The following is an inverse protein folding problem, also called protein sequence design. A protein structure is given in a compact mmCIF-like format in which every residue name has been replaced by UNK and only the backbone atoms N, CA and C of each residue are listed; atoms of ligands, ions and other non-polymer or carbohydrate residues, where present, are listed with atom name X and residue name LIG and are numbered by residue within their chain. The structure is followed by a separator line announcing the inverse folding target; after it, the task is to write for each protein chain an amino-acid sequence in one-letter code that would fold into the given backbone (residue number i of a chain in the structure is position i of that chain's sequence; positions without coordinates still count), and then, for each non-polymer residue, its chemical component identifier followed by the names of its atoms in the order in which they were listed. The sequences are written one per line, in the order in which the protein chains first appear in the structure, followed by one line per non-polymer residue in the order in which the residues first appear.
data_IF_253134261979
#
_entry.id   IF_253134261979
#
_cell.length_a   1.000
_cell.length_b   1.000
_cell.length_c   1.000
_cell.angle_alpha   90.00
_cell.angle_beta   90.00
_cell.angle_gamma   90.00
#
_symmetry.space_group_name_H-M   'P 1'
#
loop_
_entity.id
_entity.type
_entity.pdbx_description
1 polymer ?
#
# COMPACT_ATOMS: atom_id res chain seq x y z
N UNK A 1 11.21 -2.51 -20.09
CA UNK A 1 10.44 -3.03 -18.67
C UNK A 1 11.37 -1.42 -18.19
N UNK A 2 10.75 -0.34 -17.01
CA UNK A 2 10.94 0.72 -16.79
C UNK A 2 12.09 0.23 -15.62
N UNK A 3 13.37 0.79 -16.06
CA UNK A 3 14.40 0.39 -15.69
C UNK A 3 14.22 1.14 -14.21
N UNK A 4 14.64 0.43 -12.77
CA UNK A 4 14.48 1.72 -11.66
C UNK A 4 15.67 2.43 -11.71
N UNK A 5 14.99 3.78 -11.44
CA UNK A 5 16.04 4.52 -11.26
C UNK A 5 16.34 5.01 -9.75
N UNK A 6 17.74 4.69 -9.39
CA UNK A 6 17.86 5.78 -8.12
C UNK A 6 17.26 7.06 -7.94
N UNK A 7 16.85 7.30 -6.37
CA UNK A 7 16.79 9.01 -6.42
C UNK A 7 17.88 8.80 -5.14
N UNK A 8 18.73 9.89 -5.25
CA UNK A 8 19.93 10.61 -4.67
C UNK A 8 19.52 11.13 -3.04
N UNK A 9 18.00 11.66 -3.21
CA UNK A 9 17.09 12.45 -2.31
C UNK A 9 16.17 11.14 -1.44
N UNK A 10 16.02 9.69 -1.66
CA UNK A 10 14.99 8.57 -1.45
C UNK A 10 15.06 8.49 0.12
N UNK A 11 15.92 8.88 1.06
CA UNK A 11 16.13 8.65 2.73
C UNK A 11 15.20 10.15 3.07
N UNK A 12 15.67 11.87 2.08
CA UNK A 12 15.39 13.01 2.50
C UNK A 12 13.45 12.77 2.26
N UNK A 13 13.15 12.58 1.02
CA UNK A 13 11.75 12.25 0.63
C UNK A 13 11.15 11.01 2.15
N UNK A 14 11.44 10.46 3.08
CA UNK A 14 10.23 9.75 3.42
C UNK A 14 11.14 10.46 5.36
N UNK A 15 11.45 11.71 5.10
CA UNK A 15 12.09 12.06 6.41
C UNK A 15 10.68 13.02 7.09
N UNK A 16 10.88 13.74 8.34
CA UNK A 16 9.87 14.30 9.05
C UNK A 16 10.11 15.76 8.67
N UNK A 17 10.82 16.53 8.04
CA UNK A 17 10.94 17.31 7.05
C UNK A 17 10.62 17.65 5.72
N UNK A 18 10.37 16.46 4.86
CA UNK A 18 9.40 16.11 3.98
C UNK A 18 8.03 16.20 4.11
N UNK A 19 7.94 15.32 5.76
CA UNK A 19 6.45 15.36 6.06
C UNK A 19 5.82 16.95 6.14
N UNK A 20 6.60 18.09 7.59
CA UNK A 20 6.46 19.05 7.07
C UNK A 20 6.09 19.79 6.33
N UNK A 21 7.00 19.81 5.09
CA UNK A 21 7.05 20.64 4.49
C UNK A 21 5.91 20.30 3.41
N UNK A 22 5.04 19.56 3.13
CA UNK A 22 4.20 19.17 2.73
C UNK A 22 2.16 19.29 3.39
N UNK A 23 3.22 19.34 5.23
CA UNK A 23 1.83 19.64 5.57
C UNK A 23 1.31 21.37 5.44
N UNK A 24 2.74 22.23 5.66
CA UNK A 24 2.85 23.51 5.96
C UNK A 24 2.26 23.94 4.31
N UNK A 25 2.54 23.30 2.90
CA UNK A 25 1.67 23.61 1.68
C UNK A 25 0.60 23.08 1.90
N UNK A 26 -0.31 22.30 2.64
CA UNK A 26 -1.68 22.22 2.05
C UNK A 26 -1.69 21.20 1.61
N UNK A 27 -0.87 20.34 1.17
CA UNK A 27 -0.97 19.22 0.37
C UNK A 27 -1.47 18.58 0.32
N UNK A 28 -2.40 17.57 -0.29
CA UNK A 28 -3.21 16.27 0.01
C UNK A 28 -2.54 15.49 -1.05
N UNK A 29 -1.82 14.53 -0.52
CA UNK A 29 -1.21 13.09 -1.43
C UNK A 29 -1.70 11.91 -0.68
N UNK A 30 -2.29 11.42 -1.55
CA UNK A 30 -3.00 9.96 -1.82
C UNK A 30 -2.41 8.83 -1.79
N UNK A 31 -1.82 8.54 -3.30
CA UNK A 31 -0.40 7.74 -3.68
C UNK A 31 -0.23 7.49 -4.75
N UNK A 32 0.40 6.39 -4.93
CA UNK A 32 0.76 6.44 -6.67
C UNK A 32 -0.31 6.51 -7.79
N UNK A 33 -1.15 5.47 -7.44
CA UNK A 33 -2.18 5.59 -8.37
C UNK A 33 -2.54 7.19 -8.86
N UNK A 34 -2.19 8.34 -9.05
CA UNK A 34 -2.14 9.72 -9.19
C UNK A 34 -1.51 10.36 -9.14
N UNK A 35 -0.11 10.11 -8.45
CA UNK A 35 1.11 10.95 -7.72
C UNK A 35 2.02 10.36 -8.08
N UNK A 36 2.48 9.55 -9.26
CA UNK A 36 4.14 8.46 -9.27
C UNK A 36 4.86 9.00 -9.05
N UNK A 37 5.11 10.18 -9.48
CA UNK A 37 6.02 11.05 -8.87
C UNK A 37 6.95 11.14 -7.13
N UNK A 38 5.48 10.60 -6.57
CA UNK A 38 6.11 10.67 -4.75
C UNK A 38 7.67 9.38 -4.68
N UNK A 39 6.97 8.34 -5.65
CA UNK A 39 7.55 6.48 -5.37
C UNK A 39 8.90 6.56 -6.52
N UNK A 40 9.19 5.84 -6.60
CA UNK A 40 10.24 5.15 -7.35
C UNK A 40 10.55 3.47 -7.40
N UNK A 41 9.55 3.09 -6.77
CA UNK A 41 8.73 1.72 -6.68
C UNK A 41 9.11 1.02 -8.01
N UNK A 42 9.09 -0.50 -8.13
CA UNK A 42 8.56 -1.46 -9.09
C UNK A 42 7.10 -1.96 -8.72
N UNK A 43 6.16 -1.68 -9.79
CA UNK A 43 4.87 -2.65 -9.48
C UNK A 43 5.54 -3.80 -9.85
N UNK A 44 4.81 -5.07 -9.44
CA UNK A 44 5.06 -6.19 -9.81
C UNK A 44 3.36 -6.95 -9.86
N UNK A 45 3.06 -7.53 -11.22
CA UNK A 45 1.85 -8.16 -11.23
C UNK A 45 0.83 -7.05 -12.06
N UNK A 46 0.77 -5.71 -12.22
CA UNK A 46 0.05 -4.75 -12.50
C UNK A 46 0.17 -4.46 -14.19
N UNK A 47 -0.58 -5.68 -14.92
CA UNK A 47 -0.64 -5.59 -16.28
C UNK A 47 -0.68 -4.32 -17.32
N UNK A 48 -1.48 -3.33 -16.65
CA UNK A 48 -1.93 -1.63 -16.93
C UNK A 48 -0.95 -0.91 -16.71
N UNK A 49 0.00 -1.41 -15.87
CA UNK A 49 1.23 -0.06 -15.58
C UNK A 49 2.58 -0.22 -16.14
N UNK A 50 2.44 0.39 -17.25
CA UNK A 50 3.86 0.25 -17.86
C UNK A 50 5.56 0.43 -16.49
N UNK A 51 6.17 -0.42 -16.92
CA UNK A 51 7.26 -0.76 -16.27
C UNK A 51 6.79 -1.60 -15.18
N UNK A 52 5.97 -2.34 -15.08
CA UNK A 52 5.70 -3.45 -13.94
C UNK A 52 6.30 -4.41 -14.66
N UNK A 53 6.73 -5.69 -13.25
CA UNK A 53 7.83 -6.42 -13.98
C UNK A 53 5.96 -7.79 -14.27
N UNK A 54 6.54 -8.38 -15.08
CA UNK A 54 5.31 -9.35 -15.90
C UNK A 54 6.58 -10.81 -15.84
N UNK A 55 6.23 -11.59 -14.64
CA UNK A 55 6.39 -13.28 -14.86
C UNK A 55 5.08 -13.99 -14.46
N UNK A 56 5.48 -14.99 -14.85
CA UNK A 56 3.91 -16.00 -15.33
C UNK A 56 4.02 -16.90 -13.90
N UNK A 57 5.30 -17.18 -13.44
CA UNK A 57 5.50 -18.32 -12.01
C UNK A 57 5.01 -17.10 -10.89
N UNK A 58 5.77 -15.85 -10.73
CA UNK A 58 5.74 -14.72 -9.91
C UNK A 58 3.99 -14.48 -10.13
N UNK A 59 3.36 -14.50 -11.17
CA UNK A 59 1.81 -13.90 -11.42
C UNK A 59 1.06 -15.18 -10.11
N UNK A 60 1.32 -16.51 -11.00
CA UNK A 60 0.45 -17.81 -10.07
C UNK A 60 0.77 -17.73 -8.66
N UNK A 61 2.36 -17.71 -8.21
CA UNK A 61 2.61 -18.26 -6.98
C UNK A 61 1.28 -16.58 -6.16
N UNK A 62 1.50 -15.67 -6.58
CA UNK A 62 0.98 -14.34 -5.98
C UNK A 62 -0.59 -14.67 -5.61
N UNK A 63 -1.41 -15.61 -6.94
CA UNK A 63 -2.76 -15.50 -6.74
C UNK A 63 -2.88 -16.18 -5.75
N UNK A 64 -1.80 -17.78 -4.75
CA UNK A 64 -2.20 -18.48 -3.94
C UNK A 64 -1.81 -17.30 -2.87
N UNK A 65 -0.88 -17.00 -2.35
CA UNK A 65 -0.59 -16.11 -1.70
C UNK A 65 -2.13 -15.17 -1.95
N UNK A 66 -2.93 -14.51 -2.16
CA UNK A 66 -3.97 -13.38 -2.37
C UNK A 66 -4.73 -13.91 -1.65
N UNK A 67 -5.42 -15.75 -2.34
CA UNK A 67 -6.39 -16.62 -2.20
C UNK A 67 -6.26 -16.75 -0.36
N UNK A 68 -5.04 -17.35 -0.62
CA UNK A 68 -5.25 -17.75 1.07
C UNK A 68 -5.12 -16.20 1.99
N UNK A 69 -4.63 -15.34 1.64
CA UNK A 69 -4.52 -14.03 2.64
C UNK A 69 -6.08 -14.14 2.82
N UNK A 70 -6.56 -14.21 1.60
CA UNK A 70 -8.48 -13.30 1.46
C UNK A 70 -9.15 -14.61 2.35
N UNK A 71 -8.71 -15.93 2.71
CA UNK A 71 -9.36 -16.75 3.20
C UNK A 71 -9.12 -16.43 5.15
N UNK A 72 -7.60 -16.45 5.38
CA UNK A 72 -7.14 -16.07 6.55
C UNK A 72 -8.12 -14.47 6.95
N UNK A 73 -8.00 -13.34 6.52
CA UNK A 73 -8.84 -12.21 6.99
C UNK A 73 -10.20 -12.43 7.05
N UNK A 74 -10.82 -13.21 6.32
CA UNK A 74 -12.17 -13.47 6.37
C UNK A 74 -12.47 -14.68 7.89
N UNK A 75 -11.26 -15.25 8.54
CA UNK A 75 -11.24 -15.94 9.40
C UNK A 75 -10.90 -15.05 10.70
N UNK A 76 -9.42 -14.35 10.40
CA UNK A 76 -9.40 -13.63 12.21
C UNK A 76 -10.15 -12.50 11.96
N UNK A 77 -10.99 -11.79 11.24
CA UNK A 77 -11.89 -10.94 11.74
C UNK A 77 -13.04 -10.90 11.65
N UNK A 78 -13.69 -12.36 12.26
CA UNK A 78 -14.92 -13.46 12.15
C UNK A 78 -15.92 -12.43 12.41
N UNK A 79 -16.29 -11.59 11.49
CA UNK A 79 -17.08 -10.63 11.29
C UNK A 79 -18.65 -10.39 10.63
N UNK A 80 -19.48 -9.87 11.21
CA UNK A 80 -20.93 -9.92 10.75
C UNK A 80 -20.80 -9.85 9.64
N UNK A 81 -19.62 -8.88 9.04
CA UNK A 81 -19.54 -8.48 7.55
C UNK A 81 -19.15 -8.93 6.37
N UNK A 82 -19.39 -9.16 5.09
CA UNK A 82 -18.80 -9.35 3.88
C UNK A 82 -17.59 -9.09 3.89
N UNK A 83 -16.29 -9.40 4.39
CA UNK A 83 -15.21 -8.63 4.29
C UNK A 83 -14.59 -9.46 2.66
N UNK A 84 -14.16 -8.69 1.95
CA UNK A 84 -13.08 -9.17 0.84
C UNK A 84 -12.07 -8.28 1.07
N UNK A 85 -10.63 -9.01 1.11
CA UNK A 85 -9.62 -8.61 0.39
C UNK A 85 -9.66 -8.06 -0.80
N UNK A 86 -9.46 -6.39 -1.45
CA UNK A 86 -8.96 -5.88 -2.14
C UNK A 86 -7.51 -5.87 -2.53
N UNK A 87 -7.05 -5.91 -3.73
CA UNK A 87 -5.33 -5.91 -3.44
C UNK A 87 -4.87 -4.09 -3.54
N UNK A 88 -4.37 -3.54 -3.12
CA UNK A 88 -3.87 -2.16 -2.72
C UNK A 88 -3.06 -1.68 -3.33
N UNK A 89 -1.79 -2.82 -4.16
CA UNK A 89 -1.03 -2.29 -4.54
C UNK A 89 0.08 -3.53 -3.79
N UNK A 90 1.23 -4.10 -5.42
CA UNK A 90 2.14 -5.38 -5.36
C UNK A 90 3.42 -4.18 -5.61
N UNK A 91 4.43 -4.80 -5.26
CA UNK A 91 5.48 -3.50 -4.84
C UNK A 91 6.95 -4.37 -4.70
N UNK A 92 8.23 -4.50 -5.70
CA UNK A 92 9.07 -4.58 -5.33
C UNK A 92 10.07 -2.73 -4.97
N UNK A 93 10.94 -3.40 -3.87
CA UNK A 93 11.58 -1.78 -3.48
C UNK A 93 12.79 -2.33 -4.02
N UNK A 94 13.95 -1.66 -4.83
CA UNK A 94 14.67 -2.18 -5.14
C UNK A 94 15.68 -1.58 -3.86
N UNK A 95 17.19 -1.81 -3.32
CA UNK A 95 17.77 -0.67 -2.81
C UNK A 95 18.21 1.05 -3.05
N UNK A 96 17.84 1.51 -2.15
CA UNK A 96 17.62 3.22 -2.43
C UNK A 96 16.40 3.42 -3.14
N UNK A 97 15.31 2.67 -2.79
CA UNK A 97 13.58 3.05 -3.05
C UNK A 97 12.77 3.50 -1.56
N UNK A 98 11.66 3.85 -2.38
CA UNK A 98 10.84 4.97 -1.28
C UNK A 98 9.40 5.19 -2.09
N UNK A 99 8.58 5.22 -1.23
CA UNK A 99 7.28 5.90 -1.47
C UNK A 99 7.34 6.50 -0.53
N UNK A 100 7.07 7.77 -1.20
CA UNK A 100 7.12 8.92 0.22
C UNK A 100 5.48 9.30 0.82
N UNK A 101 5.59 10.44 1.63
CA UNK A 101 4.50 10.46 2.75
C UNK A 101 3.33 10.65 1.78
N UNK A 102 2.21 9.94 2.13
CA UNK A 102 0.87 9.33 1.60
C UNK A 102 -0.31 9.27 2.90
N UNK A 103 -1.27 9.11 2.44
CA UNK A 103 -2.49 9.02 3.35
C UNK A 103 -3.52 8.13 2.63
N UNK A 104 -3.22 7.65 1.34
CA UNK A 104 -4.54 6.56 0.97
C UNK A 104 -5.99 6.83 1.00
N UNK A 105 -6.44 8.49 1.42
CA UNK A 105 -7.87 8.55 1.82
C UNK A 105 -8.69 8.18 1.26
N UNK A 106 -8.25 8.93 -0.21
CA UNK A 106 -9.30 8.99 -1.50
C UNK A 106 -10.25 7.24 -1.40
N UNK A 107 -9.52 6.28 -1.01
CA UNK A 107 -9.73 4.53 -0.51
C UNK A 107 -9.82 4.48 0.91
N UNK A 108 -10.55 4.56 1.79
CA UNK A 108 -11.06 4.44 2.96
C UNK A 108 -11.22 2.84 3.12
N UNK A 109 -10.84 2.43 4.65
CA UNK A 109 -10.86 1.00 5.41
C UNK A 109 -9.43 0.80 5.67
N UNK A 110 -9.52 -0.76 6.07
CA UNK A 110 -8.50 -1.06 6.82
C UNK A 110 -7.62 -1.72 5.53
N UNK A 111 -6.06 -1.27 6.08
CA UNK A 111 -4.99 -2.04 4.94
C UNK A 111 -4.29 -3.05 6.06
N UNK A 112 -3.81 -4.50 4.83
CA UNK A 112 -2.87 -5.59 5.74
C UNK A 112 -1.78 -5.41 4.48
N UNK A 113 -1.12 -5.04 4.99
CA UNK A 113 0.41 -4.90 4.28
C UNK A 113 0.88 -6.00 5.09
N UNK A 114 1.50 -7.03 3.69
CA UNK A 114 2.50 -8.07 4.20
C UNK A 114 4.14 -7.83 3.46
N UNK A 115 5.02 -7.41 3.93
CA UNK A 115 6.20 -7.40 3.42
C UNK A 115 7.28 -8.37 4.16
N UNK A 116 8.45 -8.58 3.18
CA UNK A 116 9.30 -9.32 3.37
C UNK A 116 10.35 -8.19 3.02
N UNK A 117 12.08 -8.42 3.65
CA UNK A 117 12.48 -7.31 3.31
C UNK A 117 13.70 -8.33 3.46
N UNK A 118 14.82 -8.50 2.48
CA UNK A 118 16.34 -9.33 2.38
C UNK A 118 17.07 -9.10 3.75
N UNK A 119 17.39 -7.76 4.16
CA UNK A 119 18.50 -7.57 5.23
C UNK A 119 17.63 -6.72 5.95
N UNK A 120 17.22 -7.28 7.54
CA UNK A 120 16.90 -6.90 8.95
C UNK A 120 17.27 -5.31 9.20
N UNK A 121 16.39 -4.44 9.40
CA UNK A 121 16.91 -2.79 9.93
C UNK A 121 17.18 -2.46 8.78
N UNK A 122 17.21 -2.59 7.15
CA UNK A 122 17.79 -1.76 5.88
C UNK A 122 16.50 -1.53 5.45
N UNK A 123 15.34 -1.63 6.25
CA UNK A 123 14.16 -0.93 5.75
C UNK A 123 12.81 -0.73 6.65
N UNK A 124 12.32 0.24 6.22
CA UNK A 124 10.87 0.53 7.37
C UNK A 124 9.87 1.35 7.17
N UNK A 125 8.46 0.75 7.54
CA UNK A 125 7.60 1.92 7.78
C UNK A 125 7.26 2.53 8.72
N UNK A 126 7.61 3.97 8.42
CA UNK A 126 7.27 4.85 9.51
C UNK A 126 5.61 5.91 9.06
N UNK A 127 5.17 6.17 9.84
CA UNK A 127 3.57 7.22 10.26
C UNK A 127 3.95 7.90 10.60
N UNK A 128 3.26 8.94 10.97
CA UNK A 128 2.66 10.43 11.60
C UNK A 128 1.69 10.55 12.77
N UNK A 129 1.69 10.28 13.44
CA UNK A 129 0.60 10.54 14.98
C UNK A 129 0.10 12.10 14.76
N UNK A 130 -1.38 12.37 14.32
CA UNK A 130 -1.43 13.98 14.48
C UNK A 130 -1.73 14.32 15.68
N UNK A 131 -2.31 13.40 16.81
CA UNK A 131 -2.67 13.83 18.67
C UNK A 131 -0.93 14.28 18.73
N UNK A 132 -0.12 14.02 18.55
CA UNK A 132 1.27 13.91 19.49
C UNK A 132 2.08 14.61 18.87
N UNK A 133 1.83 14.67 17.57
CA UNK A 133 3.21 15.32 16.37
C UNK A 133 4.44 14.69 16.12
N UNK A 134 4.02 13.51 16.74
CA UNK A 134 4.96 12.12 17.30
C UNK A 134 5.32 11.38 15.13
N UNK A 135 6.71 11.17 14.67
CA UNK A 135 6.90 10.16 13.71
C UNK A 135 7.20 8.98 14.52
N UNK A 136 6.68 7.93 14.22
CA UNK A 136 7.51 7.04 14.57
C UNK A 136 7.53 5.95 13.59
N UNK A 137 9.12 5.35 13.09
CA UNK A 137 9.76 4.34 12.68
C UNK A 137 9.43 2.92 13.22
N UNK A 138 9.51 2.54 11.82
CA UNK A 138 9.03 1.05 12.42
C UNK A 138 10.04 0.19 11.36
N UNK A 139 11.45 -0.41 12.01
CA UNK A 139 12.34 -1.42 11.05
C UNK A 139 11.32 -2.49 10.72
N UNK A 140 11.83 -3.00 9.35
CA UNK A 140 11.06 -4.35 8.41
C UNK A 140 12.08 -5.08 9.28
N UNK A 141 11.64 -6.62 9.61
CA UNK A 141 12.47 -7.77 9.98
C UNK A 141 12.29 -8.79 8.34
N UNK A 142 12.23 -9.48 8.01
CA UNK A 142 12.45 -10.71 7.20
C UNK A 142 10.91 -10.50 6.50
N UNK A 143 9.90 -10.82 7.87
CA UNK A 143 8.82 -11.23 7.48
C UNK A 143 7.78 -9.97 8.18
N UNK A 144 6.88 -8.91 7.90
CA UNK A 144 6.22 -8.39 8.33
C UNK A 144 4.74 -8.64 8.05
N UNK A 145 3.83 -8.18 9.08
CA UNK A 145 2.36 -7.67 9.04
C UNK A 145 2.17 -6.61 9.79
N UNK A 146 1.23 -5.81 8.81
CA UNK A 146 1.01 -4.36 9.49
C UNK A 146 -0.46 -4.11 9.43
N UNK A 147 -0.96 -3.84 10.15
CA UNK A 147 -2.72 -3.69 10.26
C UNK A 147 -3.17 -2.08 10.53
N UNK A 148 -3.60 -1.48 9.89
CA UNK A 148 -3.49 -0.10 9.95
C UNK A 148 -5.36 0.73 9.48
N UNK A 149 -6.10 1.75 10.19
CA UNK A 149 -7.00 1.87 9.18
C UNK A 149 -6.72 3.43 8.52
N UNK A 150 -7.66 3.28 7.19
CA UNK A 150 -7.40 4.50 6.41
C UNK A 150 -8.42 5.97 6.66
N UNK A 151 -8.71 7.04 6.62
CA UNK A 151 -10.07 7.51 6.96
C UNK A 151 -9.66 8.72 5.91
N UNK A 152 -10.87 9.12 5.46
CA UNK A 152 -10.80 10.47 4.94
C UNK A 152 -10.63 11.86 6.28
N UNK A 153 -11.22 11.70 7.06
CA UNK A 153 -11.24 12.49 8.11
C UNK A 153 -10.23 12.64 8.81
N UNK A 154 -9.52 12.02 9.11
CA UNK A 154 -8.31 11.57 9.75
C UNK A 154 -7.31 11.20 9.15
N UNK A 155 -6.70 12.03 8.08
CA UNK A 155 -5.55 10.99 7.39
C UNK A 155 -4.91 10.49 7.51
N UNK A 156 -3.91 9.38 7.70
CA UNK A 156 -3.05 8.37 7.95
C UNK A 156 -1.77 8.42 6.93
N UNK A 157 -1.36 9.39 7.45
CA UNK A 157 0.51 9.72 6.51
C UNK A 157 1.39 8.67 7.29
N UNK A 158 2.05 8.22 6.12
CA UNK A 158 2.68 7.08 6.35
C UNK A 158 4.10 7.00 5.20
N UNK A 159 5.03 6.68 4.64
CA UNK A 159 6.02 6.28 4.23
C UNK A 159 6.54 5.18 4.29
N UNK A 160 7.55 5.19 3.42
CA UNK A 160 8.23 3.61 3.06
C UNK A 160 9.71 3.76 2.47
N UNK A 161 10.59 3.31 2.99
CA UNK A 161 12.42 2.96 2.56
C UNK A 161 12.46 2.20 2.57
N UNK A 162 13.54 1.78 1.61
CA UNK A 162 14.58 0.41 1.94
C UNK A 162 15.70 0.32 0.99
N UNK A 163 16.56 -0.32 1.62
CA UNK A 163 18.36 -0.03 1.46
C UNK A 163 18.32 -1.27 1.02
N UNK A 164 17.88 -2.66 1.32
CA UNK A 164 17.56 -3.53 0.43
C UNK A 164 16.38 -3.95 0.09
N UNK A 165 16.51 -5.19 -0.97
CA UNK A 165 15.43 -5.43 -1.68
C UNK A 165 14.13 -5.85 -0.52
N UNK A 166 13.34 -5.01 -1.07
CA UNK A 166 11.56 -5.28 -0.18
C UNK A 166 10.69 -5.70 -1.17
N UNK A 167 9.88 -6.90 -0.56
CA UNK A 167 8.61 -6.54 -1.24
C UNK A 167 7.53 -7.06 -0.42
N UNK A 168 6.17 -6.11 -0.82
CA UNK A 168 5.51 -5.48 -0.37
C UNK A 168 3.88 -6.15 -1.26
N UNK A 169 3.03 -6.34 -0.35
CA UNK A 169 1.99 -7.46 -0.47
C UNK A 169 0.58 -6.60 0.15
N UNK A 170 0.12 -5.51 -0.76
CA UNK A 170 -1.13 -4.22 0.02
C UNK A 170 -2.32 -4.73 -0.18
N UNK A 171 -2.89 -5.06 0.82
CA UNK A 171 -4.79 -5.14 0.61
C UNK A 171 -5.45 -4.11 1.39
N UNK A 172 -6.66 -4.17 0.90
CA UNK A 172 -7.42 -3.13 1.71
C UNK A 172 -8.80 -4.14 2.16
N UNK A 173 -9.34 -4.26 3.10
CA UNK A 173 -10.60 -4.85 3.80
C UNK A 173 -11.50 -3.90 3.49
N UNK A 174 -12.53 -4.54 2.20
CA UNK A 174 -13.75 -3.84 2.38
C UNK A 174 -14.80 -4.57 2.57
N UNK A 175 -16.08 -3.76 3.49
CA UNK A 175 -17.11 -4.20 3.98
C UNK A 175 -18.28 -3.86 3.21
N UNK A 176 -18.82 -5.03 2.07
CA UNK A 176 -19.45 -5.06 0.94
C UNK A 176 -20.93 -4.98 1.13
N UNK A 177 -21.18 -4.62 2.60
CA UNK A 177 -22.81 -4.36 3.57
C UNK A 177 -22.43 -2.70 2.89
N UNK A 178 -21.46 -1.76 2.77
CA UNK A 178 -21.20 -0.65 2.42
C UNK A 178 -21.17 -0.37 1.16
N UNK A 179 -21.30 -1.20 -0.06
CA UNK A 179 -20.94 -0.98 -1.34
C UNK A 179 -22.37 -0.51 -1.71
N UNK A 180 -23.18 0.41 -1.98
CA UNK A 180 -24.55 0.69 -2.37
C UNK A 180 -24.74 -0.64 -3.28
N UNK A 181 -25.39 -1.26 -3.23
CA UNK A 181 -26.15 -2.65 -4.28
C UNK A 181 -26.72 -1.51 -5.40
N UNK A 182 -25.93 -1.28 -6.21
CA UNK A 182 -26.21 -1.10 -7.80
C UNK A 182 -25.97 -2.09 -8.71
N UNK A 183 -26.80 -2.44 -9.09
CA UNK A 183 -27.03 -3.44 -10.41
C UNK A 183 -27.26 -4.95 -9.95
N UNK A 184 -28.56 -5.80 -9.35
CA UNK A 184 -29.40 -6.42 -9.55
C UNK A 184 -30.42 -6.49 -10.38
N UNK A 185 -30.98 -5.08 -11.08
CA UNK A 185 -31.87 -4.49 -12.12
C UNK A 185 -31.59 -4.67 -13.74
N UNK A 186 -30.29 -4.81 -13.98
CA UNK A 186 -29.88 -4.74 -15.66
C UNK A 186 -29.94 -6.06 -15.91
N UNK A 187 -30.66 -7.21 -15.62
CA UNK A 187 -31.30 -8.17 -16.40
C UNK A 187 -32.87 -8.04 -16.62
N UNK A 188 -33.67 -7.08 -16.54
CA UNK A 188 -35.08 -6.54 -16.38
C UNK A 188 -35.18 -5.71 -17.83
N UNK A 189 -34.49 -5.11 -18.31
CA UNK A 189 -34.33 -3.87 -19.21
C UNK A 189 -34.62 -4.64 -20.82
N UNK A 190 -34.15 -5.93 -20.89
CA UNK A 190 -34.17 -6.71 -22.28
C UNK A 190 -35.04 -7.77 -21.93
N UNK A 191 -35.84 -8.06 -21.93
CA UNK A 191 -37.17 -8.82 -22.17
C UNK A 191 -37.56 -7.83 -23.19
#
# INVERSE_FOLDING_TARGET
MKRFEPADDAAEQVSHAALQSILSAGRDVHGIARESEISNVIHFSASHIEGSVHDQTVKRLRKQVDDQMGSLLKTLFKSGYKLKARTSGHFWYPPGSFMSWHTNSRSPGWRVYINYAETEGDSFFRYFKPETGEVVTLEDRQWNLRVFPVSQKTPFWHCVYSQTHRFSLGYMLIDYSLIPRLKRNVRRMFN
#
